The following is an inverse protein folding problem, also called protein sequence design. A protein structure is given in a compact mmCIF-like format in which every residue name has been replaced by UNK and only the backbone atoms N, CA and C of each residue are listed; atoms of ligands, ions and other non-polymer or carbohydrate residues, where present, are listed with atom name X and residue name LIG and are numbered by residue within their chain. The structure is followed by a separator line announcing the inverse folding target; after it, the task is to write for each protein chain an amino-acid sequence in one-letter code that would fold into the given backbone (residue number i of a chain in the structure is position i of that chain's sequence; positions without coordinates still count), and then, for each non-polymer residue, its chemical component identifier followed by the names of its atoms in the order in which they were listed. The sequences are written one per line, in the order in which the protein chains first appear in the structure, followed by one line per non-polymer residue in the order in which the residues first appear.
data_IF_562079724231
#
_entry.id   IF_562079724231
#
_cell.length_a   1.000
_cell.length_b   1.000
_cell.length_c   1.000
_cell.angle_alpha   90.00
_cell.angle_beta   90.00
_cell.angle_gamma   90.00
#
_symmetry.space_group_name_H-M   'P 1'
#
loop_
_entity.id
_entity.type
_entity.pdbx_description
1 polymer ?
#
# COMPACT_ATOMS: atom_id res chain seq x y z
N UNK A 1 -34.08 -49.81 23.08
CA UNK A 1 -34.63 -48.52 24.01
C UNK A 1 -33.80 -47.56 22.77
N UNK A 2 -34.64 -46.67 22.35
CA UNK A 2 -34.43 -45.59 21.62
C UNK A 2 -34.14 -45.59 20.03
N UNK A 3 -35.48 -44.74 19.54
CA UNK A 3 -35.05 -44.73 17.86
C UNK A 3 -34.59 -43.36 17.00
N UNK A 4 -34.32 -42.51 16.36
CA UNK A 4 -34.83 -43.17 14.98
C UNK A 4 -33.72 -42.63 14.26
N UNK A 5 -33.90 -42.89 13.03
CA UNK A 5 -34.48 -41.62 11.54
C UNK A 5 -34.62 -42.12 10.16
N UNK A 6 -35.51 -41.20 10.26
CA UNK A 6 -36.04 -41.28 8.55
C UNK A 6 -36.11 -41.08 7.15
N UNK A 7 -35.99 -41.18 6.44
CA UNK A 7 -35.80 -41.10 4.68
C UNK A 7 -36.51 -39.77 4.51
N UNK A 8 -35.60 -38.90 3.80
CA UNK A 8 -36.29 -37.92 2.66
C UNK A 8 -37.40 -38.00 2.14
N UNK A 9 -38.21 -36.65 2.21
CA UNK A 9 -38.70 -36.44 1.07
C UNK A 9 -39.02 -34.65 0.91
N UNK A 10 -38.64 -34.31 -0.50
CA UNK A 10 -39.25 -32.96 -0.94
C UNK A 10 -40.17 -31.71 -0.36
N UNK A 11 -39.78 -30.81 -0.49
CA UNK A 11 -40.92 -29.76 -1.49
C UNK A 11 -39.90 -28.66 -2.21
N UNK A 12 -40.53 -27.92 -3.53
CA UNK A 12 -39.95 -27.40 -4.31
C UNK A 12 -41.18 -26.38 -4.71
N UNK A 13 -40.64 -24.93 -5.07
CA UNK A 13 -41.00 -24.21 -6.00
C UNK A 13 -40.28 -22.46 -5.81
N UNK A 14 -39.91 -22.59 -6.90
CA UNK A 14 -40.03 -21.50 -7.62
C UNK A 14 -40.21 -19.79 -7.00
N UNK A 15 -39.16 -19.01 -7.69
CA UNK A 15 -39.27 -17.58 -8.21
C UNK A 15 -38.71 -17.33 -9.41
N UNK A 16 -38.71 -17.04 -10.19
CA UNK A 16 -37.74 -16.41 -11.77
C UNK A 16 -38.77 -15.78 -12.48
N UNK A 17 -37.90 -14.42 -12.81
CA UNK A 17 -37.87 -13.38 -13.72
C UNK A 17 -38.79 -12.11 -13.23
N UNK A 18 -39.15 -10.71 -13.72
CA UNK A 18 -38.66 -10.23 -14.69
C UNK A 18 -38.28 -8.40 -14.04
N UNK A 19 -37.80 -7.65 -14.95
CA UNK A 19 -37.57 -7.28 -16.40
C UNK A 19 -36.50 -5.75 -16.05
N UNK A 20 -36.47 -6.28 -17.66
CA UNK A 20 -35.33 -5.60 -18.12
C UNK A 20 -35.88 -3.41 -18.51
N UNK A 21 -35.19 -2.38 -18.63
CA UNK A 21 -35.32 -1.97 -19.61
C UNK A 21 -34.56 -0.34 -19.39
N UNK A 22 -34.08 -0.31 -20.76
CA UNK A 22 -33.22 1.48 -20.95
C UNK A 22 -32.15 2.06 -20.19
N UNK A 23 -31.58 2.43 -20.86
CA UNK A 23 -31.16 3.51 -22.33
C UNK A 23 -29.99 3.72 -22.94
N UNK A 24 -29.74 3.63 -24.03
CA UNK A 24 -28.47 4.43 -24.60
C UNK A 24 -28.98 5.18 -25.69
N UNK A 25 -28.19 6.48 -25.20
CA UNK A 25 -28.75 7.74 -26.08
C UNK A 25 -27.04 8.21 -27.02
N UNK A 26 -26.85 9.23 -28.16
CA UNK A 26 -25.74 8.90 -28.45
C UNK A 26 -26.09 10.35 -29.18
N UNK A 27 -25.22 11.56 -29.78
CA UNK A 27 -25.25 12.45 -30.36
C UNK A 27 -25.60 14.00 -29.78
N UNK A 28 -24.66 14.97 -30.06
CA UNK A 28 -23.79 15.73 -30.78
C UNK A 28 -24.07 17.14 -30.41
N UNK A 29 -22.81 17.74 -30.76
CA UNK A 29 -22.95 19.16 -30.88
C UNK A 29 -21.75 20.48 -30.58
N UNK A 30 -20.84 20.60 -31.82
CA UNK A 30 -20.29 21.92 -32.15
C UNK A 30 -19.57 23.09 -30.76
N UNK A 31 -17.96 22.55 -30.89
CA UNK A 31 -17.45 23.78 -31.64
C UNK A 31 -17.59 25.17 -31.19
N UNK A 32 -17.22 26.10 -31.04
CA UNK A 32 -16.67 27.07 -30.79
C UNK A 32 -14.59 27.59 -30.70
N UNK A 33 -14.09 28.33 -31.87
CA UNK A 33 -12.95 28.86 -31.53
C UNK A 33 -12.90 30.14 -31.76
N UNK A 34 -11.90 30.72 -30.80
CA UNK A 34 -11.76 31.90 -30.56
C UNK A 34 -10.39 32.42 -30.70
N UNK A 35 -9.78 32.72 -30.99
CA UNK A 35 -8.11 33.38 -31.12
C UNK A 35 -7.90 34.46 -31.63
N UNK A 36 -7.76 35.41 -31.01
CA UNK A 36 -7.21 36.91 -30.88
C UNK A 36 -6.26 37.40 -30.40
N UNK A 37 -4.94 37.60 -29.75
CA UNK A 37 -4.10 37.91 -30.64
C UNK A 37 -4.43 39.33 -31.24
N UNK A 38 -3.04 40.06 -30.98
CA UNK A 38 -2.63 41.89 -31.35
C UNK A 38 -3.06 42.90 -30.11
N UNK A 39 -1.70 43.61 -29.44
CA UNK A 39 -1.49 44.63 -29.23
C UNK A 39 -2.14 45.72 -29.34
N UNK A 40 -1.92 46.68 -28.62
CA UNK A 40 -1.39 47.77 -28.59
C UNK A 40 -0.36 48.74 -27.65
N UNK A 41 0.36 49.39 -28.06
CA UNK A 41 1.37 50.21 -27.39
C UNK A 41 0.50 51.35 -26.75
N UNK A 42 0.45 52.18 -25.32
CA UNK A 42 0.52 53.51 -25.25
C UNK A 42 1.03 54.16 -24.23
N UNK A 43 2.51 55.06 -25.02
CA UNK A 43 3.14 55.74 -24.18
C UNK A 43 2.65 57.44 -24.08
N UNK A 44 2.34 58.09 -22.72
CA UNK A 44 2.25 59.19 -22.82
C UNK A 44 2.67 60.13 -21.93
N UNK A 45 4.03 60.82 -22.21
CA UNK A 45 4.22 62.18 -21.17
C UNK A 45 3.25 63.16 -20.90
N UNK A 46 2.95 63.95 -20.68
CA UNK A 46 4.14 65.21 -19.86
C UNK A 46 3.47 65.96 -18.91
N UNK A 47 4.30 66.82 -17.90
CA UNK A 47 4.23 67.77 -17.43
C UNK A 47 3.12 67.91 -16.33
N UNK A 48 3.92 69.10 -15.35
CA UNK A 48 4.65 69.69 -14.82
C UNK A 48 4.95 70.32 -13.53
N UNK A 49 6.31 71.38 -12.80
CA UNK A 49 6.54 71.77 -11.70
C UNK A 49 6.70 70.97 -10.42
N UNK A 50 8.36 70.49 -10.79
CA UNK A 50 9.34 71.48 -9.94
C UNK A 50 9.83 71.13 -8.65
N UNK A 51 10.89 71.50 -7.91
CA UNK A 51 11.15 71.09 -6.48
C UNK A 51 11.70 72.44 -6.19
N UNK A 52 12.04 72.12 -4.44
CA UNK A 52 12.64 73.58 -4.13
C UNK A 52 13.55 72.95 -2.71
N UNK A 53 14.70 73.03 -3.56
CA UNK A 53 15.70 73.09 -3.10
C UNK A 53 15.95 74.45 -2.31
N UNK A 54 16.95 74.51 -0.67
CA UNK A 54 17.48 76.09 -1.07
C UNK A 54 18.37 75.25 0.31
N UNK A 55 19.72 75.03 0.14
CA UNK A 55 21.10 75.29 0.14
C UNK A 55 21.11 76.76 1.28
N UNK A 56 21.64 76.97 2.30
CA UNK A 56 23.13 77.12 2.46
C UNK A 56 23.69 77.21 3.88
N UNK A 57 24.97 76.82 4.10
CA UNK A 57 25.80 76.80 5.19
C UNK A 57 25.69 78.04 6.35
N UNK A 58 26.52 77.18 7.11
CA UNK A 58 27.50 78.42 7.74
C UNK A 58 28.36 77.23 9.19
N UNK A 59 29.89 78.18 8.93
CA UNK A 59 30.82 76.80 9.45
C UNK A 59 31.15 77.37 10.88
N UNK A 60 31.72 76.30 11.48
CA UNK A 60 32.15 75.97 12.74
C UNK A 60 33.30 75.00 13.39
N UNK A 61 34.29 75.09 13.85
CA UNK A 61 35.29 74.14 14.16
C UNK A 61 35.67 74.02 15.30
N UNK A 62 36.19 72.90 16.01
CA UNK A 62 36.77 72.86 17.42
C UNK A 62 35.55 73.18 18.36
N UNK A 63 35.22 71.81 19.59
CA UNK A 63 36.25 71.75 20.53
C UNK A 63 36.50 70.34 20.49
N UNK A 64 37.86 69.36 20.97
CA UNK A 64 37.89 68.18 21.67
C UNK A 64 37.77 67.94 22.75
N UNK A 65 37.85 66.97 24.11
CA UNK A 65 38.16 66.76 25.69
C UNK A 65 36.46 66.88 25.65
N UNK A 66 35.65 66.45 26.54
CA UNK A 66 36.50 65.52 27.83
C UNK A 66 35.94 63.87 27.59
N UNK A 67 37.01 62.89 27.93
CA UNK A 67 36.29 61.93 28.64
C UNK A 67 36.36 61.47 29.97
N UNK A 68 35.25 61.43 29.81
CA UNK A 68 34.72 60.60 31.76
C UNK A 68 33.78 59.38 31.86
N UNK A 69 33.61 58.45 32.65
CA UNK A 69 33.34 56.95 32.17
C UNK A 69 32.53 56.50 32.93
N UNK A 70 31.79 55.59 32.81
CA UNK A 70 30.97 54.42 33.70
C UNK A 70 29.50 55.06 34.11
N UNK A 71 28.60 54.16 33.05
CA UNK A 71 27.79 53.95 33.18
C UNK A 71 27.11 52.38 32.78
N UNK A 72 27.46 51.41 33.21
CA UNK A 72 27.27 50.26 32.97
C UNK A 72 26.20 49.91 33.30
N UNK A 73 25.12 50.01 32.74
CA UNK A 73 23.26 50.23 33.07
C UNK A 73 22.86 48.57 32.36
N UNK A 74 23.37 47.93 33.96
CA UNK A 74 23.76 46.13 33.52
C UNK A 74 21.85 46.46 34.09
N UNK A 75 20.90 46.53 32.83
CA UNK A 75 19.66 46.56 32.61
C UNK A 75 19.06 45.00 33.70
N UNK A 76 18.61 45.22 34.65
CA UNK A 76 18.31 44.13 35.66
C UNK A 76 17.25 43.16 34.71
N UNK A 77 17.56 41.99 34.18
CA UNK A 77 16.88 40.91 33.81
C UNK A 77 15.85 40.94 34.50
N UNK A 78 14.22 41.72 33.95
CA UNK A 78 13.29 41.36 34.82
C UNK A 78 12.83 39.79 35.66
N UNK A 79 12.99 40.23 36.99
CA UNK A 79 12.94 39.03 37.29
C UNK A 79 11.37 38.44 37.34
N UNK A 80 11.37 37.30 37.43
CA UNK A 80 9.37 37.03 37.54
C UNK A 80 9.24 35.41 38.43
N UNK A 81 8.57 35.43 39.44
CA UNK A 81 8.09 34.00 40.29
C UNK A 81 6.79 33.46 39.30
N UNK A 82 7.38 32.20 39.04
CA UNK A 82 6.88 30.94 38.51
C UNK A 82 6.41 29.91 39.68
N UNK A 83 5.23 29.50 39.51
CA UNK A 83 4.69 28.45 40.10
C UNK A 83 3.41 28.25 40.28
N UNK A 84 3.25 26.23 39.25
CA UNK A 84 2.39 25.74 39.26
C UNK A 84 1.81 24.64 39.85
N UNK A 85 0.88 24.19 40.25
CA UNK A 85 0.76 23.37 40.89
C UNK A 85 -0.78 22.74 40.35
N UNK A 86 -0.43 21.11 39.41
CA UNK A 86 -1.78 20.88 39.15
C UNK A 86 -2.37 21.34 38.07
N UNK A 87 -2.31 22.56 37.40
CA UNK A 87 -2.34 23.47 36.67
C UNK A 87 -3.04 23.03 34.85
N UNK A 88 -3.79 23.06 34.91
CA UNK A 88 -3.86 22.72 32.77
C UNK A 88 -2.91 23.61 32.28
N UNK A 89 -2.30 22.51 30.94
CA UNK A 89 -1.08 23.00 30.19
C UNK A 89 -1.24 24.40 29.09
N UNK A 90 -3.22 24.10 29.17
CA UNK A 90 -3.58 25.29 28.17
C UNK A 90 -3.43 26.66 29.29
N UNK A 91 -3.96 26.38 30.39
CA UNK A 91 -3.48 27.81 31.38
C UNK A 91 -1.93 28.32 31.81
N UNK A 92 -1.04 27.23 31.91
CA UNK A 92 0.23 27.47 31.75
C UNK A 92 0.70 28.58 30.15
N UNK A 93 0.34 27.82 29.21
CA UNK A 93 0.70 28.18 27.72
C UNK A 93 0.29 29.43 27.87
N UNK A 94 -1.40 29.90 28.32
CA UNK A 94 -2.17 31.24 28.08
C UNK A 94 -1.04 32.24 29.37
N UNK A 95 -0.53 31.80 30.38
CA UNK A 95 0.19 32.49 31.80
C UNK A 95 1.60 32.82 30.94
N UNK A 96 2.15 32.06 30.26
CA UNK A 96 3.53 32.36 29.06
C UNK A 96 3.30 32.70 28.83
N UNK A 97 1.82 33.19 27.46
CA UNK A 97 1.93 34.21 26.45
C UNK A 97 2.01 35.29 26.60
N UNK A 98 1.11 35.53 27.57
CA UNK A 98 0.63 36.87 28.58
C UNK A 98 2.18 37.52 29.05
N UNK A 99 2.77 36.08 30.16
CA UNK A 99 3.82 36.84 30.97
C UNK A 99 5.66 37.42 29.41
N UNK A 100 5.84 36.80 28.61
CA UNK A 100 6.57 36.52 27.33
C UNK A 100 6.01 37.53 26.17
N UNK A 101 5.14 37.99 26.12
CA UNK A 101 4.27 38.78 25.01
C UNK A 101 4.49 37.91 23.78
N UNK A 102 3.91 37.02 23.56
CA UNK A 102 4.13 36.53 22.31
C UNK A 102 3.21 35.16 22.18
N UNK A 103 2.36 35.06 20.96
CA UNK A 103 1.31 34.73 20.85
C UNK A 103 1.97 32.88 20.73
N UNK A 104 0.51 32.14 21.51
CA UNK A 104 0.82 30.50 21.29
C UNK A 104 0.05 29.93 20.67
N UNK A 105 -0.04 29.25 19.97
CA UNK A 105 -1.29 28.36 19.27
C UNK A 105 -0.84 26.95 19.69
N UNK A 106 -2.01 26.39 21.01
CA UNK A 106 -2.14 24.97 21.16
C UNK A 106 -2.56 24.21 19.91
N UNK A 107 -1.52 23.17 19.52
CA UNK A 107 -2.07 21.97 18.13
C UNK A 107 -3.36 21.26 19.16
N UNK A 108 -4.02 20.17 18.19
CA UNK A 108 -4.21 19.20 18.62
C UNK A 108 -4.18 17.64 19.56
N UNK A 109 -4.70 17.96 20.39
CA UNK A 109 -4.33 16.63 21.70
C UNK A 109 -3.24 17.23 22.09
N UNK A 110 -2.99 18.79 22.78
CA UNK A 110 -2.28 18.98 23.71
C UNK A 110 -3.23 19.44 25.08
N UNK A 111 -3.07 18.60 26.07
CA UNK A 111 -3.94 18.70 27.15
C UNK A 111 -3.35 17.82 28.34
N UNK A 112 -3.54 18.43 29.31
CA UNK A 112 -2.93 17.71 30.77
C UNK A 112 -2.57 18.56 31.55
N UNK A 113 -2.70 18.24 33.19
CA UNK A 113 -2.47 18.63 34.35
C UNK A 113 -0.73 18.93 34.79
N UNK A 114 -0.03 19.92 34.46
CA UNK A 114 1.45 20.02 35.02
C UNK A 114 1.88 20.60 36.27
N UNK A 115 2.85 20.58 36.92
CA UNK A 115 3.05 21.03 38.17
C UNK A 115 4.89 21.12 38.25
N UNK A 116 4.63 23.12 38.08
CA UNK A 116 6.06 24.11 38.11
C UNK A 116 6.35 24.87 39.73
N UNK A 117 7.72 24.07 40.31
CA UNK A 117 7.58 25.06 41.88
C UNK A 117 9.10 25.69 41.26
N UNK A 118 8.81 26.92 41.42
CA UNK A 118 10.64 27.75 41.33
C UNK A 118 10.49 28.75 42.68
N UNK A 119 11.68 27.85 43.41
CA UNK A 119 12.20 28.33 44.83
C UNK A 119 12.60 29.86 44.98
N UNK A 120 12.63 30.23 43.41
CA UNK A 120 13.22 32.16 43.79
C UNK A 120 13.23 32.34 42.37
N UNK A 121 12.75 33.70 42.17
CA UNK A 121 12.90 34.50 41.15
C UNK A 121 13.06 33.94 39.61
N UNK A 122 13.02 34.00 38.40
CA UNK A 122 14.05 33.26 37.01
C UNK A 122 13.58 34.70 35.94
N UNK A 123 14.58 34.80 35.41
CA UNK A 123 14.84 35.70 34.51
C UNK A 123 14.36 35.26 33.32
N UNK A 124 13.59 36.25 32.32
CA UNK A 124 12.90 35.93 30.88
C UNK A 124 13.59 34.82 29.87
N UNK A 125 14.45 34.66 29.64
CA UNK A 125 15.57 33.37 29.46
C UNK A 125 15.22 31.99 30.30
N UNK A 126 15.88 32.14 30.99
CA UNK A 126 15.18 31.32 32.32
C UNK A 126 13.81 30.37 32.01
N UNK A 127 12.72 31.14 32.07
CA UNK A 127 11.23 31.25 31.98
C UNK A 127 11.20 30.37 30.44
N UNK A 128 11.43 30.98 29.12
CA UNK A 128 11.48 30.23 28.19
C UNK A 128 12.22 28.86 28.47
N UNK A 129 13.33 28.30 28.94
CA UNK A 129 14.28 27.22 28.78
C UNK A 129 13.06 26.41 29.77
N UNK A 130 12.25 26.94 30.86
CA UNK A 130 11.12 25.73 31.85
C UNK A 130 10.16 25.72 31.26
N UNK A 131 9.52 26.53 30.06
CA UNK A 131 8.45 26.24 29.37
C UNK A 131 8.58 25.19 28.47
N UNK A 132 9.93 25.06 27.73
CA UNK A 132 10.61 24.35 26.60
C UNK A 132 10.89 22.73 27.28
N UNK A 133 10.99 22.82 28.55
CA UNK A 133 11.25 21.64 29.44
C UNK A 133 10.11 21.24 30.02
N UNK A 134 9.01 21.55 30.25
CA UNK A 134 7.51 21.36 31.32
C UNK A 134 7.10 20.66 29.57
N UNK A 135 6.98 21.25 28.44
CA UNK A 135 6.50 20.70 27.21
C UNK A 135 7.47 19.50 26.67
N UNK A 136 8.42 19.51 26.80
CA UNK A 136 9.50 17.83 26.38
C UNK A 136 9.33 16.85 27.27
N UNK A 137 8.83 17.34 28.79
CA UNK A 137 8.63 16.14 29.70
C UNK A 137 7.41 15.61 29.64
N UNK A 138 6.09 16.41 29.11
CA UNK A 138 5.16 16.04 28.48
C UNK A 138 4.33 15.33 26.88
N UNK A 139 5.86 14.95 26.29
CA UNK A 139 6.06 14.39 25.14
C UNK A 139 5.29 15.77 24.13
N UNK A 140 5.20 16.84 24.86
CA UNK A 140 4.84 18.42 23.59
C UNK A 140 6.03 18.39 23.11
N UNK A 141 6.37 19.35 22.36
CA UNK A 141 7.59 19.90 21.54
C UNK A 141 6.78 21.49 20.72
N UNK A 142 7.78 22.54 21.05
CA UNK A 142 7.76 24.06 20.28
C UNK A 142 7.91 24.40 18.89
N UNK A 143 7.10 24.77 18.14
CA UNK A 143 7.38 24.98 16.35
C UNK A 143 7.75 26.33 16.84
N UNK A 144 8.68 26.87 16.60
CA UNK A 144 9.06 28.55 16.37
C UNK A 144 8.68 28.71 14.84
N UNK A 145 7.50 30.40 14.56
CA UNK A 145 7.13 30.40 13.42
C UNK A 145 7.32 32.22 13.46
N UNK A 146 7.27 32.28 12.23
CA UNK A 146 7.86 34.82 12.77
C UNK A 146 6.44 35.06 13.41
N UNK A 147 6.54 35.47 14.63
CA UNK A 147 5.41 36.02 15.22
C UNK A 147 4.87 34.80 16.18
N UNK A 148 4.78 33.92 16.09
CA UNK A 148 4.19 32.87 17.26
C UNK A 148 5.10 31.83 17.27
N UNK A 149 5.06 30.67 18.73
CA UNK A 149 4.92 29.31 18.59
C UNK A 149 3.50 28.57 18.46
N UNK A 150 4.05 27.17 17.95
CA UNK A 150 3.03 26.08 17.95
C UNK A 150 3.18 25.56 18.84
N UNK A 151 2.67 24.95 19.29
CA UNK A 151 2.88 23.99 20.40
C UNK A 151 2.13 22.22 20.15
N UNK A 152 2.87 21.37 19.67
CA UNK A 152 2.42 19.97 19.04
C UNK A 152 2.66 18.88 19.90
N UNK A 153 2.03 17.60 19.95
CA UNK A 153 2.77 16.39 20.22
C UNK A 153 3.83 16.17 19.23
N UNK A 154 5.15 15.48 20.27
CA UNK A 154 6.58 15.18 19.70
C UNK A 154 6.36 14.82 18.22
N UNK A 155 5.93 13.74 18.50
CA UNK A 155 5.64 13.28 17.31
C UNK A 155 5.04 13.69 16.26
N UNK A 156 4.51 14.73 16.12
CA UNK A 156 4.52 15.69 15.14
C UNK A 156 5.05 16.89 14.81
N UNK A 157 6.05 17.26 15.77
CA UNK A 157 7.67 18.33 15.70
C UNK A 157 8.62 17.41 14.97
N UNK A 158 8.67 16.07 15.41
CA UNK A 158 9.31 15.19 14.70
C UNK A 158 9.68 15.02 13.17
N UNK A 159 8.35 15.56 12.44
CA UNK A 159 8.36 15.19 11.31
C UNK A 159 8.84 16.51 10.20
N UNK A 160 9.18 17.96 10.99
CA UNK A 160 9.76 18.98 10.76
C UNK A 160 10.93 19.45 10.71
N UNK A 161 11.83 18.84 11.70
CA UNK A 161 12.92 19.34 12.29
C UNK A 161 14.35 18.50 11.50
N UNK A 162 14.53 17.47 11.23
CA UNK A 162 15.47 16.72 10.61
C UNK A 162 15.97 16.79 9.55
N UNK A 163 17.37 16.90 9.01
CA UNK A 163 17.47 16.65 7.94
C UNK A 163 17.19 15.47 7.08
N UNK A 164 17.31 15.42 5.71
CA UNK A 164 17.28 14.39 4.84
C UNK A 164 18.36 13.97 4.69
N UNK A 165 18.14 12.29 5.30
CA UNK A 165 19.79 11.55 5.62
C UNK A 165 20.25 11.25 4.34
N UNK A 166 21.86 11.52 4.37
CA UNK A 166 23.17 11.38 3.70
C UNK A 166 24.00 10.57 4.18
N UNK A 167 24.61 9.99 2.84
CA UNK A 167 25.84 8.92 3.93
C UNK A 167 26.96 10.05 4.31
N UNK A 168 27.09 11.01 4.19
CA UNK A 168 28.12 11.43 5.07
C UNK A 168 27.64 12.38 6.32
N UNK A 169 27.13 12.23 6.62
CA UNK A 169 26.18 12.91 7.79
C UNK A 169 27.18 11.66 8.99
N UNK A 170 27.09 12.89 9.91
CA UNK A 170 28.10 12.12 11.56
C UNK A 170 26.67 10.81 12.28
N UNK A 171 27.85 10.18 12.52
CA UNK A 171 26.49 8.30 12.72
C UNK A 171 25.75 9.18 14.41
N UNK A 172 25.85 9.75 14.61
CA UNK A 172 24.81 10.44 16.13
C UNK A 172 24.08 11.36 15.42
N UNK A 173 23.76 12.05 14.33
CA UNK A 173 23.12 12.87 14.41
C UNK A 173 21.48 12.19 13.49
N UNK A 174 20.84 12.70 14.25
CA UNK A 174 18.81 12.29 13.78
C UNK A 174 18.66 13.05 12.65
N UNK A 175 18.21 12.05 11.18
CA UNK A 175 17.59 12.35 10.12
C UNK A 175 16.44 12.01 9.66
N UNK A 176 16.21 12.11 8.69
CA UNK A 176 15.15 11.22 7.81
C UNK A 176 15.16 10.66 6.95
N UNK A 177 15.20 9.26 6.71
CA UNK A 177 15.06 8.61 5.63
C UNK A 177 13.92 8.83 4.68
N UNK A 178 13.31 8.79 3.56
CA UNK A 178 12.55 8.42 2.91
C UNK A 178 13.00 7.61 2.15
N UNK A 179 11.95 6.45 1.96
CA UNK A 179 12.00 5.34 0.68
C UNK A 179 10.87 5.33 0.15
N UNK A 180 11.09 4.72 -0.95
CA UNK A 180 9.75 4.18 -1.94
C UNK A 180 10.19 3.13 -2.14
N UNK A 181 9.38 1.78 -1.90
CA UNK A 181 10.09 0.66 -2.66
C UNK A 181 9.54 0.50 -3.96
N UNK A 182 9.62 -0.87 -4.41
CA UNK A 182 9.41 -1.39 -5.50
C UNK A 182 8.84 -2.38 -5.95
N UNK A 183 8.66 -3.42 -4.87
CA UNK A 183 8.65 -4.75 -4.64
C UNK A 183 7.68 -5.50 -3.38
N UNK A 184 8.20 -4.94 -2.33
CA UNK A 184 7.30 -4.90 -1.38
C UNK A 184 6.66 -3.49 -0.78
N UNK A 185 5.37 -3.77 -0.03
CA UNK A 185 4.47 -2.95 0.45
C UNK A 185 5.51 -1.92 1.40
N UNK A 186 5.14 -0.75 1.53
CA UNK A 186 6.00 -0.29 2.54
C UNK A 186 5.48 -0.18 4.39
N UNK A 187 3.92 -0.94 4.50
CA UNK A 187 3.35 -1.31 5.47
C UNK A 187 4.36 -2.64 5.91
N UNK A 188 4.22 -3.65 4.98
CA UNK A 188 4.98 -4.97 5.52
C UNK A 188 6.49 -4.52 6.15
N UNK A 189 7.13 -3.56 5.23
CA UNK A 189 8.54 -3.00 5.61
C UNK A 189 8.37 -2.37 7.02
N UNK A 190 7.39 -1.67 6.93
CA UNK A 190 7.54 -1.03 8.26
C UNK A 190 7.15 -1.79 9.60
N UNK A 191 6.71 -2.61 9.41
CA UNK A 191 6.14 -4.16 10.91
C UNK A 191 7.04 -4.80 10.94
N UNK A 192 8.08 -5.36 9.11
CA UNK A 192 9.33 -5.92 9.57
C UNK A 192 10.44 -5.44 10.35
N UNK A 193 10.54 -3.71 10.10
CA UNK A 193 11.55 -3.09 10.63
C UNK A 193 11.35 -3.11 12.47
N UNK A 194 9.99 -2.71 12.56
CA UNK A 194 9.23 -2.87 13.99
C UNK A 194 9.53 -3.80 14.72
N UNK A 195 9.40 -4.72 14.18
CA UNK A 195 9.22 -5.93 14.72
C UNK A 195 10.88 -6.50 15.31
N UNK A 196 11.93 -6.02 14.18
CA UNK A 196 13.18 -6.14 14.45
C UNK A 196 13.76 -4.97 15.53
N UNK A 197 13.17 -3.97 16.27
CA UNK A 197 13.62 -2.92 17.40
C UNK A 197 14.10 -1.71 16.89
N UNK A 198 14.44 -1.34 15.35
CA UNK A 198 15.24 -0.66 15.10
C UNK A 198 14.52 0.74 14.66
N UNK A 199 13.60 0.80 15.18
CA UNK A 199 12.51 2.29 15.31
C UNK A 199 11.99 2.93 16.05
N UNK A 200 11.48 3.99 16.12
CA UNK A 200 10.44 4.38 17.06
C UNK A 200 9.26 5.05 15.38
N UNK A 201 8.36 6.11 15.71
CA UNK A 201 6.55 6.04 14.51
C UNK A 201 7.58 6.23 14.04
N UNK A 202 6.98 4.99 12.56
CA UNK A 202 7.05 5.41 10.93
C UNK A 202 5.95 6.33 10.83
N UNK A 203 6.01 7.14 9.79
CA UNK A 203 5.19 7.40 9.10
C UNK A 203 5.10 6.81 7.59
N UNK A 204 4.01 6.13 7.84
CA UNK A 204 3.34 5.59 6.03
C UNK A 204 2.80 6.74 5.48
N UNK A 205 3.34 6.92 4.43
CA UNK A 205 2.30 7.50 3.78
C UNK A 205 1.48 6.89 2.64
N UNK A 206 0.84 5.82 2.95
CA UNK A 206 0.13 4.84 1.86
C UNK A 206 -0.50 5.36 0.32
N UNK A 207 -1.16 6.52 0.11
CA UNK A 207 -1.42 7.34 -1.21
C UNK A 207 -0.40 7.48 -1.59
N UNK A 208 0.68 7.99 -1.02
CA UNK A 208 2.17 8.32 -1.47
C UNK A 208 3.15 7.18 -1.87
N UNK A 209 2.54 5.74 -1.53
CA UNK A 209 3.57 4.62 -1.40
C UNK A 209 5.02 4.97 -0.87
N UNK A 210 5.39 5.20 0.19
CA UNK A 210 6.82 6.13 0.96
C UNK A 210 6.54 5.52 2.41
N UNK A 211 7.57 5.19 2.49
CA UNK A 211 7.97 4.86 4.04
C UNK A 211 8.97 6.38 4.46
N UNK A 212 9.15 6.61 5.25
CA UNK A 212 9.48 7.84 5.83
C UNK A 212 9.87 7.21 7.57
N UNK A 213 11.05 7.38 7.78
CA UNK A 213 12.03 6.58 8.88
C UNK A 213 12.91 7.67 9.48
N UNK A 214 12.61 8.34 11.08
CA UNK A 214 13.95 8.98 11.57
C UNK A 214 14.30 8.16 12.48
N UNK A 215 15.50 8.29 12.34
CA UNK A 215 16.51 7.74 13.54
C UNK A 215 17.86 8.56 13.51
N UNK A 216 18.93 7.51 14.19
CA UNK A 216 20.35 8.15 13.64
C UNK A 216 20.95 8.22 12.95
N UNK A 217 21.95 8.48 12.18
CA UNK A 217 22.29 8.37 10.42
C UNK A 217 23.38 7.10 10.41
N UNK A 218 23.77 6.50 11.83
CA UNK A 218 24.35 5.30 12.02
C UNK A 218 23.46 3.84 11.61
N UNK A 219 22.16 3.91 12.12
CA UNK A 219 20.85 3.17 12.06
C UNK A 219 20.10 3.31 10.89
N UNK A 220 20.39 4.75 10.09
CA UNK A 220 19.30 4.54 8.74
C UNK A 220 20.45 3.72 7.92
N UNK A 221 21.75 4.41 7.75
CA UNK A 221 22.39 3.47 6.74
C UNK A 221 22.25 2.24 6.71
N UNK A 222 22.59 1.10 7.84
CA UNK A 222 21.94 0.33 8.30
C UNK A 222 20.53 -0.64 7.47
N UNK A 223 19.81 0.35 7.72
CA UNK A 223 18.06 0.54 7.48
C UNK A 223 17.74 0.97 6.11
N UNK A 224 18.92 1.89 5.39
CA UNK A 224 19.08 1.72 3.64
C UNK A 224 19.73 0.26 3.55
N UNK A 225 20.80 -0.05 3.55
CA UNK A 225 21.43 -1.24 3.06
C UNK A 225 20.25 -2.10 3.23
N UNK A 226 19.49 -2.76 4.26
CA UNK A 226 18.79 -4.17 4.40
C UNK A 226 17.49 -3.44 3.70
N UNK A 227 16.76 -2.74 3.41
CA UNK A 227 16.02 -2.31 2.66
C UNK A 227 16.20 -2.59 1.05
N UNK A 228 17.81 -2.10 0.50
CA UNK A 228 18.25 -2.72 -0.61
C UNK A 228 18.52 -4.38 -0.55
N UNK A 229 18.27 -4.81 0.27
CA UNK A 229 18.48 -6.51 0.33
C UNK A 229 17.43 -6.99 0.41
N UNK A 230 16.02 -6.74 1.15
CA UNK A 230 14.70 -6.61 1.28
C UNK A 230 14.08 -6.52 0.06
N UNK A 231 14.07 -4.85 -1.14
CA UNK A 231 13.16 -5.16 -1.92
C UNK A 231 13.77 -4.86 -3.14
N UNK A 232 13.79 -7.01 -3.05
CA UNK A 232 14.29 -7.53 -4.05
C UNK A 232 12.96 -8.11 -4.88
N UNK A 233 12.86 -8.47 -6.50
CA UNK A 233 12.12 -8.80 -6.69
C UNK A 233 10.92 -10.10 -5.79
N UNK A 234 10.36 -9.84 -5.78
CA UNK A 234 9.58 -11.62 -5.01
C UNK A 234 8.53 -12.13 -6.05
N UNK A 235 8.61 -13.10 -6.61
CA UNK A 235 8.14 -14.07 -7.33
C UNK A 235 7.57 -13.19 -8.55
N UNK A 236 8.09 -12.88 -9.52
CA UNK A 236 7.63 -12.16 -11.03
C UNK A 236 6.45 -13.37 -11.92
N UNK A 237 5.07 -12.96 -11.08
CA UNK A 237 4.14 -13.86 -11.28
C UNK A 237 3.32 -12.99 -13.04
N UNK A 238 3.93 -14.04 -14.10
CA UNK A 238 3.22 -13.10 -15.19
C UNK A 238 1.47 -14.00 -15.96
N UNK A 239 1.17 -13.53 -16.92
CA UNK A 239 0.01 -14.15 -17.75
C UNK A 239 0.40 -14.89 -18.65
N UNK A 240 0.11 -16.19 -19.10
CA UNK A 240 0.21 -16.83 -20.37
C UNK A 240 -1.29 -17.39 -20.88
N UNK A 241 -1.25 -17.31 -21.81
CA UNK A 241 -2.11 -18.32 -22.26
C UNK A 241 -2.23 -19.14 -23.81
N UNK A 242 -2.47 -20.71 -23.11
CA UNK A 242 -2.22 -21.45 -24.03
C UNK A 242 -3.13 -22.63 -24.45
N UNK A 243 -3.22 -22.04 -25.61
CA UNK A 243 -4.11 -23.10 -26.41
C UNK A 243 -4.09 -24.52 -26.85
N UNK A 244 -4.82 -25.08 -26.92
CA UNK A 244 -4.83 -26.64 -26.82
C UNK A 244 -5.43 -27.13 -28.31
N UNK A 245 -4.76 -28.16 -28.78
CA UNK A 245 -5.19 -28.63 -30.08
C UNK A 245 -6.24 -29.65 -30.29
N UNK A 246 -5.99 -30.88 -29.41
CA UNK A 246 -6.63 -32.20 -29.23
C UNK A 246 -6.98 -32.05 -27.87
N UNK A 247 -7.18 -31.67 -26.71
CA UNK A 247 -7.67 -31.62 -25.90
C UNK A 247 -8.23 -30.92 -24.53
N UNK A 248 -9.49 -31.01 -24.38
CA UNK A 248 -10.40 -30.06 -23.94
C UNK A 248 -10.20 -29.09 -22.70
N UNK A 249 -10.17 -28.16 -22.56
CA UNK A 249 -9.01 -27.34 -21.84
C UNK A 249 -9.91 -27.47 -20.20
N UNK A 250 -11.38 -27.98 -20.43
CA UNK A 250 -12.13 -28.00 -19.21
C UNK A 250 -11.46 -29.30 -18.58
N UNK A 251 -10.87 -30.44 -19.40
CA UNK A 251 -10.50 -31.43 -18.94
C UNK A 251 -8.96 -31.22 -18.38
N UNK A 252 -8.26 -31.04 -18.80
CA UNK A 252 -6.65 -30.55 -18.69
C UNK A 252 -6.34 -29.46 -17.77
N UNK A 253 -7.34 -28.47 -17.37
CA UNK A 253 -7.46 -27.26 -16.55
C UNK A 253 -7.06 -27.68 -15.15
N UNK A 254 -8.21 -28.43 -14.78
CA UNK A 254 -7.82 -29.02 -13.32
C UNK A 254 -6.15 -29.81 -12.64
N UNK A 255 -5.93 -30.63 -13.93
CA UNK A 255 -4.66 -31.30 -13.50
C UNK A 255 -3.14 -30.40 -13.35
N UNK A 256 -3.90 -29.36 -14.20
CA UNK A 256 -2.44 -28.27 -14.56
C UNK A 256 -2.43 -27.45 -13.41
N UNK A 257 -3.78 -27.44 -13.30
CA UNK A 257 -4.11 -26.66 -11.67
C UNK A 257 -3.49 -27.02 -10.45
N UNK A 258 -3.53 -28.46 -10.19
CA UNK A 258 -3.13 -29.40 -9.15
C UNK A 258 -1.41 -29.57 -9.60
N UNK A 259 -0.82 -30.04 -10.73
CA UNK A 259 0.80 -29.47 -10.64
C UNK A 259 1.18 -28.09 -10.54
N UNK A 260 0.62 -26.99 -10.93
CA UNK A 260 0.88 -26.12 -10.53
C UNK A 260 0.99 -25.86 -8.70
N UNK A 261 0.25 -25.99 -8.06
CA UNK A 261 -0.22 -25.79 -6.93
C UNK A 261 0.88 -27.35 -5.62
N UNK A 262 0.98 -28.47 -6.45
CA UNK A 262 2.26 -29.24 -5.98
C UNK A 262 3.47 -28.71 -5.78
N UNK A 263 4.28 -28.03 -7.65
CA UNK A 263 5.12 -27.34 -7.40
C UNK A 263 5.25 -25.98 -6.91
N UNK A 264 4.33 -25.46 -6.30
CA UNK A 264 3.88 -24.34 -5.24
C UNK A 264 4.23 -24.55 -4.27
N UNK A 265 4.07 -25.85 -3.63
CA UNK A 265 4.11 -26.45 -1.94
C UNK A 265 2.74 -25.94 -1.39
N UNK A 266 1.44 -26.21 -2.09
CA UNK A 266 0.06 -25.83 -1.77
C UNK A 266 -0.59 -27.06 -1.74
N UNK A 267 -0.23 -27.89 -0.53
CA UNK A 267 -1.27 -29.39 -0.48
C UNK A 267 -2.65 -29.18 -0.72
N UNK A 268 -3.59 -28.18 -1.02
CA UNK A 268 -4.53 -28.42 -1.34
C UNK A 268 -5.29 -27.57 -1.72
N UNK A 269 -6.17 -27.76 -2.88
CA UNK A 269 -7.04 -26.20 -3.77
C UNK A 269 -8.14 -26.17 -3.38
N UNK A 270 -8.17 -25.18 -2.91
CA UNK A 270 -9.34 -24.88 -1.84
C UNK A 270 -9.10 -23.44 -1.27
N UNK A 271 -10.17 -22.29 -1.91
CA UNK A 271 -10.78 -21.33 -0.70
C UNK A 271 -9.64 -20.43 0.20
N UNK A 272 -8.93 -19.80 -0.25
CA UNK A 272 -8.12 -18.70 -0.22
C UNK A 272 -7.32 -17.62 -1.05
N UNK A 273 -7.39 -16.31 -0.53
CA UNK A 273 -7.31 -15.18 -1.09
C UNK A 273 -5.83 -14.98 -1.92
N UNK A 274 -4.94 -15.94 -1.06
CA UNK A 274 -3.39 -16.13 -1.69
C UNK A 274 -3.26 -16.97 -2.44
N UNK A 275 -4.58 -17.55 -3.14
CA UNK A 275 -4.23 -18.55 -4.29
C UNK A 275 -3.72 -18.00 -5.35
N UNK A 276 -4.18 -16.80 -5.91
CA UNK A 276 -3.27 -15.57 -6.83
C UNK A 276 -2.00 -15.52 -7.13
N UNK A 277 -1.21 -15.98 -5.87
CA UNK A 277 0.26 -15.84 -5.90
C UNK A 277 0.89 -17.12 -5.72
N UNK A 278 0.56 -17.94 -5.25
CA UNK A 278 1.07 -19.38 -5.27
C UNK A 278 1.03 -20.35 -6.96
N UNK A 279 -0.21 -19.09 -7.86
CA UNK A 279 0.10 -19.59 -9.41
C UNK A 279 -2.19 -20.33 -9.58
N UNK A 280 -2.56 -19.46 -10.66
CA UNK A 280 -3.78 -19.98 -10.87
C UNK A 280 -3.99 -19.85 -12.13
N UNK A 281 -4.84 -20.87 -12.66
CA UNK A 281 -5.43 -21.32 -13.75
C UNK A 281 -6.93 -21.20 -14.15
N UNK A 282 -7.15 -20.23 -14.73
CA UNK A 282 -8.43 -20.30 -15.72
C UNK A 282 -8.77 -20.95 -16.80
N UNK A 283 -9.60 -21.22 -16.70
CA UNK A 283 -9.93 -22.10 -18.37
C UNK A 283 -11.39 -21.21 -19.22
N UNK A 284 -10.82 -21.03 -20.08
CA UNK A 284 -11.54 -20.22 -21.66
C UNK A 284 -11.96 -21.20 -22.51
N UNK A 285 -12.99 -21.83 -21.94
CA UNK A 285 -13.65 -22.84 -22.70
C UNK A 285 -13.85 -22.43 -24.75
N UNK A 286 -14.35 -21.45 -24.69
CA UNK A 286 -14.88 -20.25 -26.19
C UNK A 286 -13.33 -20.16 -27.04
N UNK A 287 -12.57 -20.62 -26.15
CA UNK A 287 -11.33 -20.56 -27.13
C UNK A 287 -10.24 -22.31 -27.29
N UNK A 288 -10.91 -22.77 -26.41
CA UNK A 288 -10.53 -24.11 -25.93
C UNK A 288 -8.54 -23.67 -25.04
N UNK A 289 -8.47 -22.69 -24.52
CA UNK A 289 -7.39 -22.37 -24.14
C UNK A 289 -6.97 -22.49 -22.72
N UNK A 290 -6.08 -22.24 -21.52
CA UNK A 290 -5.43 -22.02 -20.59
C UNK A 290 -5.05 -20.76 -20.21
N UNK A 291 -5.64 -20.23 -19.49
CA UNK A 291 -4.91 -19.22 -19.27
C UNK A 291 -4.34 -19.07 -17.82
N UNK A 292 -2.74 -19.08 -17.61
CA UNK A 292 -2.48 -19.61 -16.55
C UNK A 292 -1.62 -18.40 -15.77
N UNK A 293 -1.14 -17.81 -14.60
CA UNK A 293 -1.26 -16.57 -13.97
C UNK A 293 0.18 -17.35 -13.15
N UNK A 294 1.32 -17.95 -13.32
CA UNK A 294 2.58 -18.22 -12.22
C UNK A 294 3.61 -17.54 -12.46
N UNK A 295 5.14 -18.18 -11.67
CA UNK A 295 6.17 -17.79 -11.81
C UNK A 295 6.64 -18.49 -13.26
N UNK A 296 7.77 -17.50 -13.78
CA UNK A 296 8.24 -17.74 -15.16
C UNK A 296 8.77 -19.73 -14.73
N UNK A 297 9.70 -19.94 -13.74
CA UNK A 297 9.75 -21.21 -13.98
C UNK A 297 8.52 -22.39 -13.67
N UNK A 298 7.62 -21.88 -13.56
CA UNK A 298 6.46 -23.03 -13.33
C UNK A 298 5.44 -22.70 -14.93
N UNK A 299 5.47 -21.77 -15.79
CA UNK A 299 5.57 -21.63 -17.27
C UNK A 299 6.06 -22.68 -17.40
N UNK A 300 7.68 -23.09 -17.82
CA UNK A 300 8.48 -23.70 -18.41
C UNK A 300 7.97 -24.86 -17.92
N UNK A 301 7.47 -25.88 -16.70
CA UNK A 301 7.02 -26.85 -16.83
C UNK A 301 5.49 -27.64 -17.05
N UNK A 302 4.79 -25.89 -16.98
CA UNK A 302 3.25 -26.06 -17.83
C UNK A 302 3.64 -26.25 -19.17
N UNK A 303 4.43 -25.95 -19.70
CA UNK A 303 4.59 -26.08 -21.32
C UNK A 303 5.08 -27.27 -22.01
N UNK A 304 5.88 -27.67 -21.21
CA UNK A 304 6.34 -29.24 -21.04
C UNK A 304 5.08 -30.46 -20.62
N UNK A 305 4.61 -29.93 -19.64
CA UNK A 305 3.40 -31.16 -19.50
C UNK A 305 1.74 -30.72 -20.30
N UNK A 306 1.61 -29.91 -20.25
CA UNK A 306 1.00 -29.63 -21.77
C UNK A 306 1.27 -30.22 -22.98
N UNK A 307 2.87 -30.04 -23.69
CA UNK A 307 3.16 -30.93 -25.11
C UNK A 307 3.25 -32.56 -24.84
N UNK A 308 2.95 -33.08 -23.89
CA UNK A 308 3.03 -34.19 -23.20
C UNK A 308 1.26 -34.86 -23.31
N UNK A 309 0.82 -34.24 -22.58
CA UNK A 309 -1.11 -34.40 -22.66
C UNK A 309 -1.58 -33.81 -23.97
N UNK A 310 -1.87 -32.92 -24.73
CA UNK A 310 -2.38 -32.41 -25.12
C UNK A 310 -1.34 -33.21 -27.26
N UNK A 311 -2.07 -34.24 -26.95
CA UNK A 311 -1.68 -35.62 -28.03
C UNK A 311 -3.01 -35.69 -28.69
N UNK A 312 -3.06 -35.99 -29.44
CA UNK A 312 -3.84 -37.10 -30.47
C UNK A 312 -3.96 -38.43 -30.02
N UNK A 313 -5.58 -39.27 -29.35
CA UNK A 313 -5.85 -40.39 -28.66
C UNK A 313 -6.14 -41.35 -29.84
N UNK A 314 -4.67 -42.46 -29.89
CA UNK A 314 -4.92 -43.36 -30.85
C UNK A 314 -6.54 -43.98 -30.85
N UNK A 315 -7.11 -44.37 -32.27
CA UNK A 315 -8.29 -44.56 -32.38
C UNK A 315 -7.82 -46.28 -32.39
N UNK A 316 -9.14 -46.91 -31.92
CA UNK A 316 -8.53 -48.41 -31.57
C UNK A 316 -9.90 -48.49 -32.12
N UNK A 317 -9.73 -50.03 -33.07
CA UNK A 317 -10.93 -51.05 -33.69
C UNK A 317 -11.04 -52.11 -32.42
N UNK A 318 -12.34 -52.26 -32.02
CA UNK A 318 -12.81 -53.40 -31.20
C UNK A 318 -13.56 -54.64 -32.34
N UNK A 319 -12.74 -55.57 -32.42
CA UNK A 319 -13.67 -56.55 -32.85
C UNK A 319 -13.88 -57.51 -32.30
N UNK A 320 -15.20 -57.70 -32.46
CA UNK A 320 -16.34 -58.78 -31.54
C UNK A 320 -17.01 -59.69 -32.26
N UNK A 321 -16.13 -61.08 -32.37
CA UNK A 321 -16.52 -62.88 -32.88
C UNK A 321 -17.81 -63.01 -32.46
N UNK A 322 -19.36 -63.27 -32.30
CA UNK A 322 -19.59 -63.40 -31.37
C UNK A 322 -20.12 -64.98 -32.57
N UNK A 323 -19.57 -66.09 -31.71
CA UNK A 323 -19.73 -67.32 -32.41
C UNK A 323 -20.93 -68.10 -31.90
N UNK A 324 -22.40 -68.53 -31.98
CA UNK A 324 -23.42 -69.64 -31.20
C UNK A 324 -23.36 -70.40 -32.05
N UNK A 325 -22.76 -71.82 -31.17
CA UNK A 325 -23.10 -73.07 -31.85
C UNK A 325 -24.05 -74.11 -31.33
N UNK A 326 -25.21 -74.20 -31.91
CA UNK A 326 -26.47 -74.80 -32.06
C UNK A 326 -25.94 -76.12 -32.47
N UNK A 327 -25.99 -76.54 -31.39
CA UNK A 327 -25.76 -78.96 -31.72
C UNK A 327 -27.13 -79.02 -31.56
N UNK A 328 -27.94 -79.50 -32.80
CA UNK A 328 -28.75 -80.50 -33.51
C UNK A 328 -28.66 -81.76 -33.21
N UNK A 329 -29.01 -82.66 -32.67
CA UNK A 329 -28.88 -83.93 -32.61
C UNK A 329 -29.77 -84.72 -32.89
N UNK A 330 -30.80 -84.92 -34.16
CA UNK A 330 -31.07 -85.53 -34.92
C UNK A 330 -30.67 -86.79 -35.42
N UNK A 331 -30.57 -87.67 -34.59
CA UNK A 331 -29.82 -89.40 -34.94
C UNK A 331 -31.49 -90.02 -35.48
N UNK A 332 -31.96 -90.05 -36.54
CA UNK A 332 -32.82 -90.43 -36.90
C UNK A 332 -32.01 -91.80 -37.92
N UNK A 333 -32.12 -93.36 -37.19
CA UNK A 333 -31.50 -94.32 -37.70
C UNK A 333 -32.94 -95.35 -37.80
N UNK A 334 -33.18 -95.65 -38.67
CA UNK A 334 -34.43 -96.37 -38.79
C UNK A 334 -34.24 -97.45 -39.84
N UNK A 335 -34.39 -98.61 -39.61
CA UNK A 335 -34.47 -99.68 -40.81
C UNK A 335 -35.77 -99.63 -41.70
N UNK A 336 -36.20 -99.18 -43.45
CA UNK A 336 -37.35 -99.38 -43.20
C UNK A 336 -37.74 -100.79 -44.21
N UNK A 337 -37.73 -101.81 -43.68
CA UNK A 337 -38.29 -103.03 -43.78
C UNK A 337 -39.69 -103.67 -45.08
N UNK A 338 -40.43 -102.12 -44.99
CA UNK A 338 -40.95 -102.00 -46.35
C UNK A 338 -40.70 -102.53 -47.42
N UNK A 339 -39.54 -102.00 -47.76
CA UNK A 339 -39.05 -102.57 -49.13
C UNK A 339 -38.34 -104.11 -49.32
N UNK A 340 -38.01 -104.75 -48.28
CA UNK A 340 -37.64 -106.26 -48.62
C UNK A 340 -38.92 -106.88 -48.99
N UNK A 341 -40.20 -107.08 -48.38
CA UNK A 341 -40.96 -107.81 -48.71
C UNK A 341 -41.75 -108.28 -49.88
N UNK A 342 -41.45 -107.26 -50.44
CA UNK A 342 -42.05 -106.58 -51.85
C UNK A 342 -41.28 -107.37 -53.73
N UNK A 343 -40.11 -108.32 -52.93
CA UNK A 343 -39.60 -108.92 -53.93
C UNK A 343 -39.75 -110.47 -53.65
N UNK A 344 -40.69 -111.35 -53.70
CA UNK A 344 -40.90 -112.84 -53.62
C UNK A 344 -42.46 -112.67 -54.32
N UNK A 345 -42.83 -113.44 -55.35
CA UNK A 345 -43.58 -114.19 -55.76
C UNK A 345 -43.66 -115.40 -55.51
N UNK A 346 -44.89 -115.93 -55.89
CA UNK A 346 -45.43 -117.20 -55.04
C UNK A 346 -44.33 -118.69 -55.23
#
# INVERSE_FOLDING_TARGET
MTIPNLTNTRHIIQNTMTRATGSRAFLAGTLFLAVALFSAIAVAQTGLIQPTEEDTESRAVLDSETASPDSNETSEEATITINFREADILEVLEAYSNLLDINVVPGEGVSGVVTVISPGPVTRRQAINLLHSILKHRGFAVIENDGYISVVQDAIAELSGFPLYRPDMPDDQVAMLAVRPKYIDEETLAETFAAMGLMRPVSTNRDAGVLVITAAASKLKGIAELIEQLDVPQRQVITRTYPLQYATAEKIGPVIAGFIAQLSGQDSPGDSEDSITSGSVMIEERTNSLIVIAEEKYHKQTRAMLAELDKRSPQILLEAKVVEITLDRNNQMGLQWQKILSVLPM
#
